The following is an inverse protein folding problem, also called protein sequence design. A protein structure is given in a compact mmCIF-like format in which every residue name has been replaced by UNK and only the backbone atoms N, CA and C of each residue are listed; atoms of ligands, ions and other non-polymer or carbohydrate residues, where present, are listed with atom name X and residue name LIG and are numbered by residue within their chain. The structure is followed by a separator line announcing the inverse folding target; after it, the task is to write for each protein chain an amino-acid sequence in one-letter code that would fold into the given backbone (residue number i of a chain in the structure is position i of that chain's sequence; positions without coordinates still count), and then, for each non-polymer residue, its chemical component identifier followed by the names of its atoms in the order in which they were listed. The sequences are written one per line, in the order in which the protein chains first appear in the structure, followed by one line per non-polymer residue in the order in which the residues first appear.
data_IF_146401119300
#
_entry.id   IF_146401119300
#
_cell.length_a   1.000
_cell.length_b   1.000
_cell.length_c   1.000
_cell.angle_alpha   90.00
_cell.angle_beta   90.00
_cell.angle_gamma   90.00
#
_symmetry.space_group_name_H-M   'P 1'
#
loop_
_entity.id
_entity.type
_entity.pdbx_description
1 polymer ?
#
# COMPACT_ATOMS: atom_id res chain seq x y z
N UNK A 1 -29.16 -33.49 0.90
CA UNK A 1 -28.58 -33.83 2.16
C UNK A 1 -26.73 -34.54 1.03
N UNK A 2 -27.36 -34.64 0.40
CA UNK A 2 -25.57 -35.28 -0.39
C UNK A 2 -24.56 -34.20 -0.65
N UNK A 3 -25.64 -32.57 -1.21
CA UNK A 3 -25.01 -31.70 -1.63
C UNK A 3 -23.96 -30.44 -0.49
N UNK A 4 -24.69 -31.00 0.58
CA UNK A 4 -23.46 -30.50 1.55
C UNK A 4 -22.04 -31.13 2.23
N UNK A 5 -21.98 -32.65 1.73
CA UNK A 5 -21.18 -32.88 1.40
C UNK A 5 -19.58 -32.60 0.75
N UNK A 6 -19.75 -31.72 -0.26
CA UNK A 6 -18.89 -31.35 -1.24
C UNK A 6 -18.33 -29.77 -0.80
N UNK A 7 -18.87 -29.17 -0.27
CA UNK A 7 -18.37 -27.77 -0.07
C UNK A 7 -17.50 -27.80 1.05
N UNK A 8 -16.98 -29.00 1.65
CA UNK A 8 -16.40 -28.76 3.24
C UNK A 8 -14.84 -29.50 3.11
N UNK A 9 -14.64 -29.99 1.52
CA UNK A 9 -12.99 -30.38 1.40
C UNK A 9 -12.43 -29.51 0.96
N UNK A 10 -12.80 -28.34 0.94
CA UNK A 10 -12.11 -26.96 -0.08
C UNK A 10 -11.61 -25.76 0.92
N UNK A 11 -11.21 -26.41 2.20
CA UNK A 11 -10.66 -25.97 2.81
C UNK A 11 -9.72 -25.58 3.55
N UNK A 12 -8.60 -27.10 3.30
CA UNK A 12 -7.92 -27.76 3.72
C UNK A 12 -6.39 -26.87 2.94
N UNK A 13 -6.75 -26.86 1.56
CA UNK A 13 -5.33 -27.17 0.48
C UNK A 13 -5.27 -25.21 0.65
N UNK A 14 -5.91 -24.53 0.60
CA UNK A 14 -5.45 -22.96 0.60
C UNK A 14 -4.84 -22.64 1.87
N UNK A 15 -4.83 -23.26 2.85
CA UNK A 15 -3.61 -22.40 3.77
C UNK A 15 -2.21 -23.06 3.71
N UNK A 16 -2.00 -24.18 3.10
CA UNK A 16 -0.39 -24.36 2.64
C UNK A 16 0.61 -23.54 1.43
N UNK A 17 -0.74 -22.88 0.48
CA UNK A 17 -0.29 -21.83 -0.12
C UNK A 17 0.71 -20.50 0.31
N UNK A 18 -0.56 -20.25 1.08
CA UNK A 18 -0.42 -18.76 1.93
C UNK A 18 0.68 -19.11 2.81
N UNK A 19 1.22 -20.29 3.44
CA UNK A 19 2.09 -20.24 4.07
C UNK A 19 3.35 -20.15 3.77
N UNK A 20 3.81 -20.94 2.15
CA UNK A 20 4.51 -20.93 1.36
C UNK A 20 4.87 -19.96 0.66
N UNK A 21 3.75 -18.78 0.91
CA UNK A 21 3.95 -17.40 -0.03
C UNK A 21 5.09 -16.15 0.94
N UNK A 22 4.11 -16.47 2.25
CA UNK A 22 4.80 -16.03 3.37
C UNK A 22 6.52 -16.18 3.79
N UNK A 23 7.20 -17.71 3.57
CA UNK A 23 8.18 -18.05 4.10
C UNK A 23 9.07 -17.60 2.82
N UNK A 24 8.28 -17.45 1.62
CA UNK A 24 9.14 -16.94 0.62
C UNK A 24 9.57 -15.18 0.67
N UNK A 25 9.02 -14.58 1.17
CA UNK A 25 8.80 -13.07 1.05
C UNK A 25 10.00 -13.07 2.10
N UNK A 26 10.00 -13.66 3.81
CA UNK A 26 10.86 -13.70 4.38
C UNK A 26 12.54 -13.95 4.22
N UNK A 27 12.57 -14.79 3.04
CA UNK A 27 13.69 -15.30 2.36
C UNK A 27 14.12 -14.50 1.93
N UNK A 28 13.72 -13.76 0.97
CA UNK A 28 13.58 -12.98 -0.15
C UNK A 28 14.48 -11.54 0.58
N UNK A 29 13.54 -10.78 1.82
CA UNK A 29 14.28 -10.31 2.57
C UNK A 29 15.80 -10.51 3.05
N UNK A 30 15.47 -11.81 3.29
CA UNK A 30 16.96 -11.83 4.28
C UNK A 30 18.05 -12.07 3.01
N UNK A 31 17.77 -12.47 2.32
CA UNK A 31 19.08 -11.98 0.91
C UNK A 31 19.40 -10.53 0.60
N UNK A 32 18.40 -9.51 0.64
CA UNK A 32 18.49 -8.15 0.01
C UNK A 32 19.14 -7.75 2.05
N UNK A 33 19.45 -8.22 3.07
CA UNK A 33 20.20 -7.81 3.55
C UNK A 33 21.76 -8.49 3.46
N UNK A 34 21.80 -9.65 3.63
CA UNK A 34 23.01 -10.30 3.34
C UNK A 34 23.83 -9.75 2.07
N UNK A 35 24.09 -8.28 1.65
CA UNK A 35 25.03 -8.03 0.79
C UNK A 35 26.52 -8.14 1.57
N UNK A 36 27.42 -8.84 0.85
CA UNK A 36 28.60 -8.73 1.26
C UNK A 36 29.26 -6.68 1.97
N UNK A 37 29.41 -6.49 2.85
CA UNK A 37 29.89 -4.82 3.15
C UNK A 37 31.41 -4.97 2.56
N UNK A 38 31.08 -4.88 1.40
CA UNK A 38 31.99 -3.60 -0.22
C UNK A 38 32.62 -3.11 0.81
N UNK A 39 33.61 -3.21 1.83
CA UNK A 39 34.30 -2.02 2.02
C UNK A 39 33.88 -0.99 3.15
N UNK A 40 33.56 -0.77 4.61
CA UNK A 40 34.22 0.73 5.04
C UNK A 40 35.26 0.72 4.79
N UNK A 41 35.71 1.96 3.76
CA UNK A 41 36.56 2.58 3.65
C UNK A 41 36.08 3.80 4.78
N UNK A 42 37.82 3.69 5.60
CA UNK A 42 37.34 4.37 7.25
C UNK A 42 37.47 5.52 6.53
N UNK A 43 36.39 6.36 6.46
CA UNK A 43 36.00 7.60 7.00
C UNK A 43 37.05 8.38 7.95
N UNK A 44 37.54 8.04 7.72
CA UNK A 44 38.88 8.85 8.40
C UNK A 44 39.49 10.34 8.19
N UNK A 45 38.14 10.76 6.94
CA UNK A 45 38.96 12.40 6.38
C UNK A 45 37.70 12.92 8.36
N UNK A 46 38.56 13.24 9.02
CA UNK A 46 39.10 13.36 10.24
C UNK A 46 38.90 14.90 9.76
N UNK A 47 37.73 15.56 9.57
CA UNK A 47 37.68 17.16 10.30
C UNK A 47 38.60 17.14 11.39
N UNK A 48 39.76 17.32 11.43
CA UNK A 48 40.56 17.53 12.48
C UNK A 48 40.63 19.73 12.17
N UNK A 49 39.79 19.53 13.47
CA UNK A 49 39.39 21.24 14.04
C UNK A 49 41.16 21.06 14.61
N UNK A 50 42.09 20.92 13.87
CA UNK A 50 43.08 21.58 14.20
C UNK A 50 43.01 22.92 13.89
N UNK A 51 43.13 23.82 15.17
CA UNK A 51 43.61 25.57 14.99
C UNK A 51 44.18 25.66 13.82
N UNK A 52 43.39 26.22 12.53
CA UNK A 52 44.73 26.18 11.55
C UNK A 52 44.77 28.16 12.13
N UNK A 53 45.58 28.19 12.86
CA UNK A 53 46.71 29.50 13.16
C UNK A 53 46.45 30.21 11.78
N UNK A 54 45.65 31.25 11.87
CA UNK A 54 45.61 32.00 10.68
C UNK A 54 46.85 33.07 10.51
N UNK A 55 48.13 32.59 11.70
CA UNK A 55 49.76 33.23 11.26
C UNK A 55 50.64 32.57 10.45
N UNK A 56 50.79 32.37 9.51
CA UNK A 56 52.24 32.97 8.91
C UNK A 56 51.87 33.04 7.68
N UNK A 57 51.63 33.81 6.28
CA UNK A 57 51.01 33.34 5.47
C UNK A 57 53.08 33.85 5.11
N UNK A 58 54.16 33.11 5.18
CA UNK A 58 55.58 33.14 3.96
C UNK A 58 55.21 32.83 2.75
N UNK A 59 54.66 33.81 2.00
CA UNK A 59 55.24 34.25 0.53
C UNK A 59 56.25 33.36 0.33
N UNK A 60 55.33 32.04 -0.65
CA UNK A 60 55.92 30.99 -1.42
C UNK A 60 54.79 30.57 -2.69
N UNK A 61 54.91 31.90 -3.42
CA UNK A 61 54.04 31.38 -4.98
C UNK A 61 53.97 29.80 -5.76
N UNK A 62 53.58 29.01 -5.60
CA UNK A 62 53.28 28.07 -6.42
C UNK A 62 52.24 28.12 -7.25
N UNK A 63 52.14 28.71 -8.15
CA UNK A 63 50.72 29.28 -9.14
C UNK A 63 49.57 28.02 -9.23
N UNK A 64 48.60 28.65 -9.09
CA UNK A 64 47.42 27.96 -9.01
C UNK A 64 47.10 26.77 -10.30
N UNK A 65 47.50 25.37 -9.58
CA UNK A 65 46.87 24.36 -10.21
C UNK A 65 45.87 23.77 -9.96
N UNK A 66 44.47 24.57 -10.08
CA UNK A 66 43.28 24.48 -9.82
C UNK A 66 43.07 22.63 -9.74
N UNK A 67 42.71 22.60 -8.44
CA UNK A 67 42.58 20.89 -7.93
C UNK A 67 41.13 21.55 -8.67
N UNK A 68 41.06 20.59 -9.80
CA UNK A 68 39.53 19.81 -10.42
C UNK A 68 39.22 19.04 -9.01
N UNK A 69 38.53 19.63 -8.02
CA UNK A 69 37.24 19.23 -7.34
C UNK A 69 37.33 17.49 -7.62
N UNK A 70 37.91 16.37 -7.47
CA UNK A 70 37.80 14.73 -7.63
C UNK A 70 36.52 14.49 -7.78
N UNK A 71 36.21 14.47 -9.07
CA UNK A 71 34.09 13.94 -9.26
C UNK A 71 33.77 13.39 -8.76
N UNK A 72 33.15 13.50 -7.12
CA UNK A 72 32.93 12.35 -6.23
C UNK A 72 31.73 11.78 -7.70
N UNK A 73 32.62 10.65 -7.47
CA UNK A 73 32.28 9.96 -8.72
C UNK A 73 30.76 9.38 -8.00
N UNK A 74 28.87 9.73 -8.09
CA UNK A 74 27.92 9.11 -7.80
C UNK A 74 27.77 7.98 -7.54
N UNK A 75 27.67 7.24 -6.80
CA UNK A 75 27.59 5.85 -6.51
C UNK A 75 25.91 5.67 -7.19
N UNK A 76 26.24 4.86 -8.69
CA UNK A 76 25.10 4.46 -9.38
C UNK A 76 24.33 4.06 -8.58
N UNK A 77 23.38 4.36 -7.80
CA UNK A 77 21.90 3.17 -7.03
C UNK A 77 21.30 2.84 -7.64
N UNK A 78 21.85 1.41 -7.54
CA UNK A 78 21.41 0.35 -8.28
C UNK A 78 19.33 0.66 -8.03
N UNK A 79 18.53 1.18 -9.13
CA UNK A 79 17.39 0.88 -8.50
C UNK A 79 16.73 -0.44 -8.46
N UNK A 80 15.98 -1.01 -7.66
CA UNK A 80 15.27 -1.76 -7.50
C UNK A 80 14.31 -1.93 -8.59
N UNK A 81 14.05 -2.13 -9.71
CA UNK A 81 12.93 -2.21 -10.41
C UNK A 81 11.67 -3.10 -9.95
N UNK A 82 11.98 -3.62 -9.21
CA UNK A 82 10.77 -4.72 -8.68
C UNK A 82 9.86 -3.64 -7.48
N UNK A 83 10.82 -3.15 -6.74
CA UNK A 83 10.19 -2.05 -5.23
C UNK A 83 9.28 -1.23 -6.53
N UNK A 84 9.64 -0.47 -7.73
CA UNK A 84 9.25 0.74 -8.53
C UNK A 84 7.88 -0.59 -9.04
N UNK A 85 7.88 -1.34 -9.67
CA UNK A 85 7.03 -1.93 -9.92
C UNK A 85 5.48 -2.13 -8.84
N UNK A 86 6.07 -2.68 -8.00
CA UNK A 86 5.20 -3.06 -6.59
C UNK A 86 4.47 -1.67 -5.99
N UNK A 87 5.61 -0.48 -6.24
CA UNK A 87 4.32 0.43 -5.25
C UNK A 87 3.42 1.42 -6.69
N UNK A 88 3.24 0.68 -7.39
CA UNK A 88 2.18 1.26 -8.39
C UNK A 88 1.22 0.40 -8.51
N UNK A 89 1.25 -1.12 -8.68
CA UNK A 89 0.50 -2.39 -8.53
C UNK A 89 -0.27 -2.59 -7.44
N UNK A 90 0.52 -2.42 -6.33
CA UNK A 90 -0.24 -2.55 -5.00
C UNK A 90 -1.33 -1.25 -4.90
N UNK A 91 -1.20 -0.16 -4.81
CA UNK A 91 -2.67 0.73 -4.42
C UNK A 91 -3.55 0.82 -5.73
N UNK A 92 -2.94 0.46 -6.99
CA UNK A 92 -4.13 0.09 -7.62
C UNK A 92 -5.05 -1.09 -7.30
N UNK A 93 -4.53 -2.10 -7.18
CA UNK A 93 -5.15 -3.53 -6.99
C UNK A 93 -5.62 -3.43 -5.19
N UNK A 94 -5.45 -2.47 -4.56
CA UNK A 94 -6.34 -2.06 -3.50
C UNK A 94 -7.47 -1.46 -3.72
N UNK A 95 -7.22 -0.18 -4.36
CA UNK A 95 -8.10 0.75 -4.95
C UNK A 95 -9.24 -0.06 -5.47
N UNK A 96 -9.02 -0.48 -6.50
CA UNK A 96 -10.34 -1.47 -7.13
C UNK A 96 -10.93 -2.34 -6.71
N UNK A 97 -10.03 -3.27 -5.49
CA UNK A 97 -10.54 -4.22 -4.67
C UNK A 97 -11.61 -3.35 -3.67
N UNK A 98 -11.18 -2.36 -3.23
CA UNK A 98 -12.05 -1.79 -2.59
C UNK A 98 -13.30 -1.03 -2.92
N UNK A 99 -13.30 -0.47 -3.53
CA UNK A 99 -14.11 0.72 -4.92
C UNK A 99 -15.33 -1.10 -4.97
N UNK A 100 -14.36 -1.84 -5.77
CA UNK A 100 -15.69 -2.84 -5.80
C UNK A 100 -16.42 -3.40 -4.67
N UNK A 101 -15.96 -3.42 -3.08
CA UNK A 101 -16.48 -4.08 -2.23
C UNK A 101 -17.66 -2.95 -1.33
N UNK A 102 -17.42 -1.46 -2.17
CA UNK A 102 -18.20 -0.82 -1.22
C UNK A 102 -19.33 -0.48 -2.54
N UNK A 103 -18.92 -0.35 -4.07
CA UNK A 103 -19.98 -0.39 -5.13
C UNK A 103 -20.97 -1.43 -4.85
N UNK A 104 -20.48 -2.91 -4.65
CA UNK A 104 -21.71 -3.99 -5.20
C UNK A 104 -22.52 -4.31 -4.10
N UNK A 105 -23.37 -5.11 -4.09
CA UNK A 105 -24.83 -5.82 -3.57
C UNK A 105 -23.70 -5.92 -2.04
N UNK A 106 -22.95 -6.68 -2.02
CA UNK A 106 -22.38 -6.99 -0.76
C UNK A 106 -22.61 -5.60 0.28
N UNK A 107 -22.33 -3.94 0.05
CA UNK A 107 -22.53 -2.98 0.92
C UNK A 107 -24.40 -3.17 1.01
N UNK A 108 -25.13 -3.19 0.44
CA UNK A 108 -26.83 -3.26 0.06
C UNK A 108 -27.21 -4.51 1.41
N UNK A 109 -26.31 -5.31 1.15
CA UNK A 109 -27.03 -6.71 1.89
C UNK A 109 -26.22 -6.69 3.31
N UNK A 110 -24.99 -6.00 3.44
CA UNK A 110 -24.11 -6.84 4.88
C UNK A 110 -23.29 -5.13 4.81
N UNK A 111 -23.49 -3.88 5.14
CA UNK A 111 -22.84 -3.29 5.24
C UNK A 111 -21.79 -3.22 6.15
N UNK A 112 -22.11 -4.03 7.45
CA UNK A 112 -21.01 -4.39 8.36
C UNK A 112 -19.55 -4.88 7.69
N UNK A 113 -20.01 -5.62 6.69
CA UNK A 113 -18.79 -7.11 6.34
C UNK A 113 -18.30 -5.42 5.11
N UNK A 114 -18.77 -5.05 4.60
CA UNK A 114 -17.75 -4.22 3.88
C UNK A 114 -17.34 -2.93 4.77
N UNK A 115 -17.68 -2.56 6.29
CA UNK A 115 -16.51 -1.77 6.92
C UNK A 115 -16.07 -2.48 7.16
N UNK A 116 -15.69 -3.67 7.54
CA UNK A 116 -14.78 -4.92 8.17
C UNK A 116 -13.46 -4.84 7.12
N UNK A 117 -13.86 -4.88 5.87
CA UNK A 117 -13.08 -4.91 4.84
C UNK A 117 -12.54 -3.97 4.43
N UNK A 118 -12.74 -2.47 4.59
CA UNK A 118 -11.82 -1.30 5.22
C UNK A 118 -11.14 -0.99 5.83
N UNK A 119 -11.60 -1.11 7.31
CA UNK A 119 -10.75 -1.49 8.28
C UNK A 119 -9.37 -2.55 8.21
N UNK A 120 -9.57 -3.34 7.35
CA UNK A 120 -8.59 -4.12 7.53
C UNK A 120 -7.28 -3.93 6.40
N UNK A 121 -7.87 -2.75 5.24
CA UNK A 121 -6.76 -2.36 4.37
C UNK A 121 -6.76 -1.14 5.35
N UNK A 122 -7.19 -0.92 5.88
CA UNK A 122 -6.60 0.50 6.69
C UNK A 122 -5.60 0.20 7.83
N UNK A 123 -5.18 -1.11 8.31
CA UNK A 123 -4.81 -1.86 8.93
C UNK A 123 -3.28 -1.89 8.41
N UNK A 124 -3.70 -2.71 7.41
CA UNK A 124 -2.26 -2.52 6.15
C UNK A 124 -1.62 -1.18 5.85
N UNK A 125 -2.21 -0.13 5.66
CA UNK A 125 -1.88 1.12 5.15
C UNK A 125 -0.69 1.41 6.61
N UNK A 126 -1.43 1.27 7.94
CA UNK A 126 -0.73 1.66 9.40
C UNK A 126 0.33 0.46 9.41
N UNK A 127 0.35 -0.75 8.93
CA UNK A 127 1.34 -1.70 9.09
C UNK A 127 2.69 -1.06 8.00
N UNK A 128 2.40 -0.89 7.10
CA UNK A 128 3.37 0.20 5.72
C UNK A 128 3.86 1.10 6.30
N UNK A 129 2.69 1.85 7.13
CA UNK A 129 3.14 3.21 7.39
C UNK A 129 4.45 3.06 9.04
N UNK A 130 4.11 1.88 9.86
CA UNK A 130 4.98 1.83 10.66
C UNK A 130 6.35 1.59 10.47
N UNK A 131 6.70 0.40 9.17
CA UNK A 131 7.40 0.04 8.72
C UNK A 131 8.66 1.79 8.25
N UNK A 132 7.60 2.33 7.59
CA UNK A 132 8.25 3.52 7.07
C UNK A 132 8.37 4.60 7.90
N UNK A 133 8.29 4.65 8.95
CA UNK A 133 8.32 5.32 10.30
C UNK A 133 9.55 4.89 10.69
N UNK A 134 9.63 3.22 11.56
CA UNK A 134 10.86 2.86 11.57
C UNK A 134 12.39 2.72 10.63
N UNK A 135 11.76 2.93 9.60
CA UNK A 135 12.93 3.19 8.58
C UNK A 135 13.15 4.84 8.75
N UNK A 136 12.41 6.04 8.60
CA UNK A 136 12.58 7.22 9.40
C UNK A 136 13.54 7.37 10.81
N UNK A 137 13.07 6.85 11.86
CA UNK A 137 13.77 7.05 12.94
C UNK A 137 15.39 6.24 13.16
N UNK A 138 15.60 5.31 11.99
CA UNK A 138 17.07 5.30 11.67
C UNK A 138 17.71 5.91 11.12
N UNK A 139 17.23 6.87 9.96
CA UNK A 139 17.60 7.68 9.54
C UNK A 139 18.34 8.89 10.21
N UNK A 140 17.75 9.51 11.46
CA UNK A 140 17.83 10.36 12.64
C UNK A 140 18.92 9.85 13.49
N UNK A 141 18.86 8.44 13.86
CA UNK A 141 20.74 8.27 14.21
C UNK A 141 21.52 7.86 13.28
N UNK A 142 21.60 8.88 12.28
CA UNK A 142 22.78 8.63 11.27
C UNK A 142 23.77 7.43 10.46
N UNK A 143 22.44 6.64 10.25
CA UNK A 143 22.96 5.21 9.59
C UNK A 143 23.16 5.42 7.89
N UNK A 144 24.56 5.62 7.33
CA UNK A 144 24.85 6.03 6.24
C UNK A 144 24.37 4.91 5.24
N UNK A 145 24.01 4.09 5.39
CA UNK A 145 23.51 2.63 4.48
C UNK A 145 22.39 2.77 3.89
N UNK A 146 21.32 3.93 4.13
CA UNK A 146 20.84 3.88 3.76
C UNK A 146 19.66 4.60 2.61
N UNK A 147 18.72 3.89 2.10
CA UNK A 147 17.86 4.12 0.52
C UNK A 147 16.45 4.29 1.02
N UNK A 148 15.79 5.62 1.85
CA UNK A 148 14.64 5.93 2.65
C UNK A 148 14.03 6.41 1.62
N UNK A 149 13.77 6.46 0.56
CA UNK A 149 12.73 7.28 -0.52
C UNK A 149 10.92 6.19 -0.72
N UNK A 150 11.66 4.78 -0.86
CA UNK A 150 10.74 4.44 -1.44
C UNK A 150 9.02 3.62 -0.50
N UNK A 151 9.32 3.68 0.76
CA UNK A 151 8.45 3.55 1.95
C UNK A 151 7.07 4.64 2.11
N UNK A 152 7.76 5.83 1.74
CA UNK A 152 7.04 6.89 1.99
C UNK A 152 6.04 7.11 0.82
N UNK A 153 6.52 7.11 -0.50
CA UNK A 153 5.61 6.89 -1.47
C UNK A 153 4.76 6.18 -1.54
N UNK A 154 4.97 4.74 -1.25
CA UNK A 154 4.25 3.80 -0.97
C UNK A 154 3.38 3.97 -0.14
N UNK A 155 3.64 4.79 0.85
CA UNK A 155 2.33 5.00 2.09
C UNK A 155 1.43 5.97 1.73
N UNK A 156 1.72 7.20 0.33
CA UNK A 156 1.17 8.05 0.25
C UNK A 156 0.22 7.76 -1.06
N UNK A 157 0.85 6.51 -1.79
CA UNK A 157 -0.04 6.39 -2.53
C UNK A 157 -0.95 5.70 -2.12
N UNK A 158 -0.68 4.55 -1.04
CA UNK A 158 -2.00 3.59 -0.62
C UNK A 158 -2.78 4.68 0.04
N UNK A 159 -2.69 5.66 0.88
CA UNK A 159 -3.79 6.58 1.62
C UNK A 159 -4.33 7.34 0.75
N UNK A 160 -3.96 7.45 -0.76
CA UNK A 160 -4.37 8.41 -1.43
C UNK A 160 -5.47 7.35 -2.24
N UNK A 161 -5.26 5.99 -2.67
CA UNK A 161 -5.82 5.33 -2.91
C UNK A 161 -7.31 4.97 -2.30
N UNK A 162 -7.01 4.41 -0.76
CA UNK A 162 -7.87 4.23 0.04
C UNK A 162 -9.08 5.42 -0.03
N UNK A 163 -8.71 6.64 0.43
CA UNK A 163 -9.27 7.78 0.92
C UNK A 163 -10.08 7.79 -1.22
N UNK A 164 -9.75 7.75 -1.99
CA UNK A 164 -10.34 8.31 -3.66
C UNK A 164 -11.17 6.73 -3.40
N UNK A 165 -10.83 5.63 -3.31
CA UNK A 165 -11.85 3.88 -3.06
C UNK A 165 -13.03 4.66 -2.32
N UNK A 166 -13.27 4.82 -0.95
CA UNK A 166 -14.24 5.03 0.10
C UNK A 166 -15.00 6.16 -0.52
N UNK A 167 -14.85 7.18 -1.00
CA UNK A 167 -15.04 9.02 -1.58
C UNK A 167 -16.24 8.19 -2.69
N UNK A 168 -15.09 7.51 -3.49
CA UNK A 168 -15.72 7.61 -5.17
C UNK A 168 -16.78 6.04 -4.90
N UNK A 169 -16.63 5.63 -4.00
CA UNK A 169 -17.35 4.76 -3.98
C UNK A 169 -18.40 4.30 -3.63
N UNK A 170 -18.68 5.40 -2.64
CA UNK A 170 -20.00 5.84 -1.48
C UNK A 170 -20.77 6.26 -2.54
N UNK A 171 -20.19 7.13 -3.09
CA UNK A 171 -21.22 7.78 -4.56
C UNK A 171 -21.78 7.42 -5.46
N UNK A 172 -20.53 6.47 -5.77
CA UNK A 172 -21.53 5.38 -6.60
C UNK A 172 -22.84 4.68 -6.31
N UNK A 173 -22.43 4.26 -4.73
CA UNK A 173 -23.29 3.35 -4.07
C UNK A 173 -24.44 4.03 -4.28
N UNK A 174 -24.56 5.25 -3.26
CA UNK A 174 -25.66 6.15 -3.40
C UNK A 174 -26.25 6.52 -4.45
N UNK A 175 -26.06 7.32 -5.61
CA UNK A 175 -26.28 7.58 -6.29
C UNK A 175 -26.81 6.83 -7.31
N UNK A 176 -26.04 5.73 -7.49
CA UNK A 176 -26.74 5.13 -8.69
C UNK A 176 -27.32 3.34 -8.39
N UNK A 177 -26.33 2.43 -7.28
CA UNK A 177 -26.49 1.14 -7.35
C UNK A 177 -28.03 0.98 -6.14
N UNK A 178 -27.68 1.78 -4.85
CA UNK A 178 -29.25 2.08 -4.19
C UNK A 178 -29.89 1.84 -4.86
N UNK A 179 -30.62 2.57 -5.89
CA UNK A 179 -31.67 3.12 -6.62
C UNK A 179 -32.02 1.54 -7.60
N UNK A 180 -31.23 1.10 -8.02
CA UNK A 180 -31.11 -0.28 -8.43
C UNK A 180 -31.44 -1.41 -7.53
N UNK A 181 -30.70 -1.33 -6.22
CA UNK A 181 -31.12 -3.00 -5.49
C UNK A 181 -32.66 -2.51 -4.71
N UNK A 182 -33.00 -1.17 -4.27
CA UNK A 182 -34.75 -0.88 -3.79
C UNK A 182 -35.42 -1.51 -5.21
N UNK A 183 -35.32 -0.73 -6.34
CA UNK A 183 -36.14 -1.88 -7.52
C UNK A 183 -36.08 -3.17 -7.32
N UNK A 184 -35.26 -3.71 -7.38
CA UNK A 184 -35.15 -4.88 -7.79
C UNK A 184 -35.37 -6.37 -6.51
N UNK A 185 -35.54 -5.15 -5.41
CA UNK A 185 -35.63 -5.39 -3.90
C UNK A 185 -37.37 -5.61 -3.98
N UNK A 186 -38.06 -5.01 -4.71
CA UNK A 186 -39.60 -4.90 -4.80
C UNK A 186 -40.54 -6.10 -5.25
N UNK A 187 -41.37 -6.58 -4.71
CA UNK A 187 -42.07 -7.64 -4.53
C UNK A 187 -42.74 -7.50 -6.17
N UNK A 188 -42.58 -8.34 -6.87
CA UNK A 188 -43.58 -8.38 -8.57
C UNK A 188 -44.11 -9.47 -8.10
N UNK A 189 -45.54 -8.84 -8.22
CA UNK A 189 -46.85 -9.38 -8.28
C UNK A 189 -47.55 -9.94 -9.64
N UNK A 190 -46.94 -11.19 -10.15
CA UNK A 190 -47.06 -11.61 -11.74
C UNK A 190 -48.91 -12.21 -11.61
N UNK A 191 -49.52 -12.23 -10.30
CA UNK A 191 -50.87 -12.92 -10.03
C UNK A 191 -51.57 -11.81 -9.42
N UNK A 192 -51.30 -11.10 -10.34
CA UNK A 192 -53.09 -10.07 -9.51
C UNK A 192 -54.06 -10.42 -10.18
N UNK A 193 -55.11 -10.56 -9.67
CA UNK A 193 -56.54 -11.17 -10.43
C UNK A 193 -57.37 -10.30 -9.35
N UNK A 194 -58.10 -9.20 -10.74
CA UNK A 194 -58.86 -8.29 -10.39
C UNK A 194 -60.18 -8.30 -10.00
N UNK A 195 -60.56 -9.82 -10.20
CA UNK A 195 -61.83 -10.11 -9.85
C UNK A 195 -62.20 -10.61 -8.08
N UNK A 196 -60.80 -10.74 -7.83
CA UNK A 196 -60.75 -11.66 -6.55
C UNK A 196 -59.83 -10.59 -5.57
N UNK A 197 -59.35 -9.51 -6.16
CA UNK A 197 -58.35 -8.55 -5.43
C UNK A 197 -58.64 -7.55 -4.90
N UNK A 198 -58.74 -6.61 -4.16
CA UNK A 198 -59.26 -5.29 -4.40
C UNK A 198 -58.19 -4.25 -4.31
N UNK A 199 -58.42 -3.31 -4.32
CA UNK A 199 -57.50 -2.30 -4.72
C UNK A 199 -56.90 -1.84 -3.69
N UNK A 200 -57.35 -1.18 -2.15
CA UNK A 200 -56.58 -1.09 -1.30
C UNK A 200 -55.34 -2.36 -0.76
N UNK A 201 -55.55 -3.89 -1.48
CA UNK A 201 -54.27 -4.65 -1.06
C UNK A 201 -53.22 -4.41 -1.99
N UNK A 202 -53.46 -3.58 -3.38
CA UNK A 202 -52.23 -3.40 -3.98
C UNK A 202 -51.99 -2.23 -3.58
N UNK A 203 -52.42 -0.99 -3.25
CA UNK A 203 -52.23 0.20 -2.72
C UNK A 203 -50.17 0.18 -1.11
N UNK A 204 -50.10 -0.88 -1.11
CA UNK A 204 -48.91 -1.37 -0.24
C UNK A 204 -47.74 -1.83 -1.07
N UNK A 205 -48.10 -1.87 -2.49
CA UNK A 205 -47.14 -2.65 -2.83
C UNK A 205 -45.92 -1.89 -3.93
N UNK A 206 -46.67 -0.64 -3.51
CA UNK A 206 -45.77 0.42 -4.36
C UNK A 206 -45.19 1.36 -3.45
#
# INVERSE_FOLDING_TARGET
ILAQVWLDRGKHSSRLHVLCAIKHQRFMWNQAVNQPHYGSYPNTFGYAGDNFDFRTYNKTTVPMGVVKGTFIGGDRKRLNGLAILLSIVVPCVMFSSLLAVTTFIIHYRRPTITYSIAVVYLLLILAVGALAAREMLRKMRGDPSRQPTWYVFMLTTMVIAYLAAVSIGEGIYEGYMQHYYNIKNMNVFSHVDPTRMHGGQLQDAG
#
